data_IF_588936467218
#
_entry.id   IF_588936467218
#
_cell.length_a   1.000
_cell.length_b   1.000
_cell.length_c   1.000
_cell.angle_alpha   90.00
_cell.angle_beta   90.00
_cell.angle_gamma   90.00
#
_symmetry.space_group_name_H-M   'P 1'
#
loop_
_entity.id
_entity.type
_entity.pdbx_description
1 polymer ?
#
# COMPACT_ATOMS: atom_id res chain seq x y z
N UNK A 1 9.61 -25.01 21.24
CA UNK A 1 9.47 -25.01 21.06
C UNK A 1 8.90 -25.25 20.75
N UNK A 2 8.86 -24.49 21.13
CA UNK A 2 8.60 -24.85 20.95
C UNK A 2 8.56 -24.22 20.90
N UNK A 3 8.31 -24.22 21.26
CA UNK A 3 7.93 -24.29 21.52
C UNK A 3 7.54 -25.09 20.99
N UNK A 4 8.06 -24.42 21.20
CA UNK A 4 7.65 -24.48 20.45
C UNK A 4 7.68 -24.49 20.54
N UNK A 5 7.06 -24.65 20.67
CA UNK A 5 7.07 -24.16 20.38
C UNK A 5 7.29 -24.02 20.72
N UNK A 6 7.36 -24.80 20.75
CA UNK A 6 7.56 -23.82 20.51
C UNK A 6 7.39 -23.09 20.52
N UNK A 7 6.99 -23.88 20.96
CA UNK A 7 6.45 -22.37 21.09
C UNK A 7 7.50 -21.26 20.90
N UNK A 8 7.80 -21.33 20.44
CA UNK A 8 8.40 -20.33 20.21
C UNK A 8 7.98 -19.13 18.69
N UNK A 9 7.38 -18.35 19.25
CA UNK A 9 6.45 -17.74 17.67
C UNK A 9 7.40 -16.28 18.19
N UNK A 10 8.23 -16.03 16.93
CA UNK A 10 8.48 -14.21 17.17
C UNK A 10 7.53 -13.28 17.02
N UNK A 11 8.09 -12.37 17.94
CA UNK A 11 6.61 -11.33 17.68
C UNK A 11 7.07 -10.41 16.77
N UNK A 12 5.42 -10.23 16.07
CA UNK A 12 5.54 -9.30 15.20
C UNK A 12 5.44 -7.34 15.45
N UNK A 13 6.31 -7.07 14.62
CA UNK A 13 6.70 -5.52 14.72
C UNK A 13 5.74 -5.12 15.00
N UNK A 14 5.06 -4.25 15.66
CA UNK A 14 4.17 -2.92 15.78
C UNK A 14 4.14 -1.47 15.71
N UNK A 15 3.63 -0.74 14.84
CA UNK A 15 3.75 0.45 14.51
C UNK A 15 2.61 1.62 15.00
N UNK A 16 3.23 2.55 15.17
CA UNK A 16 2.21 3.74 15.46
C UNK A 16 2.34 4.70 14.61
N UNK A 17 0.96 5.02 14.09
CA UNK A 17 0.78 6.44 13.48
C UNK A 17 1.30 7.82 13.79
N UNK A 18 1.34 8.65 13.33
CA UNK A 18 1.61 10.17 13.63
C UNK A 18 0.71 11.16 14.64
N UNK A 19 -0.12 10.63 15.09
CA UNK A 19 -1.06 10.21 16.15
C UNK A 19 -0.92 9.23 17.18
N UNK A 20 -0.15 8.67 17.12
CA UNK A 20 0.35 7.83 18.48
C UNK A 20 -0.35 6.48 18.66
N UNK A 21 -1.51 6.40 17.52
CA UNK A 21 -2.39 5.35 17.37
C UNK A 21 -1.39 3.85 16.64
N UNK A 22 -2.02 2.63 17.30
CA UNK A 22 -1.01 1.72 17.04
C UNK A 22 -2.05 1.62 15.57
N UNK A 23 -1.08 1.28 14.31
CA UNK A 23 -1.32 0.62 12.89
C UNK A 23 -2.16 -0.63 12.65
N UNK A 24 -3.09 -1.06 12.45
CA UNK A 24 -3.64 -2.26 12.16
C UNK A 24 -3.83 -2.62 10.77
N UNK A 25 -4.04 -1.64 9.33
CA UNK A 25 -4.14 -1.61 8.33
C UNK A 25 -2.78 -2.59 7.99
N UNK A 26 -2.56 -3.81 7.27
CA UNK A 26 -2.28 -4.88 7.18
C UNK A 26 -1.86 -4.16 5.63
N UNK A 27 -2.44 -3.75 4.64
CA UNK A 27 -1.88 -3.20 3.38
C UNK A 27 -0.49 -2.22 3.64
N UNK A 28 -1.16 -1.03 4.43
CA UNK A 28 -0.27 -0.43 4.54
C UNK A 28 1.02 -0.30 5.59
N UNK A 29 1.09 -1.65 6.40
CA UNK A 29 2.25 -2.23 7.23
C UNK A 29 2.97 -2.88 5.95
N UNK A 30 2.69 -3.91 5.24
CA UNK A 30 3.16 -4.43 3.94
C UNK A 30 3.94 -3.49 3.15
N UNK A 31 3.47 -2.56 2.47
CA UNK A 31 4.15 -1.43 1.66
C UNK A 31 5.06 -1.17 2.50
N UNK A 32 4.87 -0.71 3.68
CA UNK A 32 5.69 0.24 4.54
C UNK A 32 7.27 -0.31 4.40
N UNK A 33 6.99 -1.91 5.12
CA UNK A 33 7.58 -2.59 4.99
C UNK A 33 8.54 -2.55 3.80
N UNK A 34 7.98 -3.01 2.79
CA UNK A 34 8.95 -3.13 1.94
C UNK A 34 9.78 -1.93 1.28
N UNK A 35 9.12 -0.63 1.21
CA UNK A 35 10.33 0.56 1.51
C UNK A 35 11.00 0.65 2.56
N UNK A 36 10.95 0.28 3.44
CA UNK A 36 11.88 -0.07 4.64
C UNK A 36 13.39 -1.12 4.53
N UNK A 37 12.60 -1.93 4.02
CA UNK A 37 13.74 -2.59 3.09
C UNK A 37 14.32 -2.32 2.31
N UNK A 38 14.09 -0.93 1.50
CA UNK A 38 14.94 -0.61 0.53
C UNK A 38 15.68 0.52 1.26
N UNK A 39 15.88 0.69 2.56
CA UNK A 39 16.35 1.57 2.89
C UNK A 39 15.99 3.27 3.23
N UNK A 40 14.34 3.22 3.10
CA UNK A 40 13.87 4.93 3.50
C UNK A 40 12.72 4.59 4.56
N UNK A 41 12.72 5.39 5.07
CA UNK A 41 11.98 5.92 6.37
C UNK A 41 10.40 5.52 6.07
N UNK A 42 9.76 4.90 6.24
CA UNK A 42 7.92 5.28 6.40
C UNK A 42 6.75 5.89 7.73
N UNK A 43 6.34 7.05 7.06
CA UNK A 43 5.75 7.53 8.48
C UNK A 43 4.17 7.00 8.35
N UNK A 44 3.74 6.32 9.25
CA UNK A 44 2.04 6.03 8.61
C UNK A 44 1.62 7.08 9.25
N UNK A 45 0.82 7.68 8.87
CA UNK A 45 -0.06 8.93 8.69
C UNK A 45 -1.57 8.13 9.64
N UNK A 46 -1.97 9.54 10.46
CA UNK A 46 -3.10 9.17 11.58
C UNK A 46 -4.31 9.33 10.23
N UNK A 47 -5.02 8.03 10.85
CA UNK A 47 -5.72 7.39 9.99
C UNK A 47 -7.12 8.97 9.70
N UNK A 48 -7.63 9.52 10.79
CA UNK A 48 -8.82 10.83 10.84
C UNK A 48 -7.91 12.05 10.72
N UNK A 49 -6.93 12.32 10.39
CA UNK A 49 -6.43 13.81 10.10
C UNK A 49 -6.83 14.63 9.20
N UNK A 50 -7.85 15.62 9.33
CA UNK A 50 -8.39 16.44 8.67
C UNK A 50 -7.33 16.83 7.14
N UNK A 51 -6.04 17.22 7.52
CA UNK A 51 -4.92 17.64 6.87
C UNK A 51 -4.13 16.35 6.52
N UNK A 52 -4.99 15.17 6.39
CA UNK A 52 -3.82 14.09 5.51
C UNK A 52 -4.63 13.56 4.46
N UNK A 53 -3.50 13.73 3.56
CA UNK A 53 -3.61 13.00 2.08
C UNK A 53 -3.26 11.58 2.11
N UNK A 54 -3.09 11.11 3.05
CA UNK A 54 -2.21 9.54 2.61
C UNK A 54 -2.39 8.78 4.06
N UNK A 55 -2.21 7.17 3.75
CA UNK A 55 -1.94 6.54 4.66
C UNK A 55 -0.20 6.67 5.20
N UNK A 56 0.51 6.63 3.99
CA UNK A 56 1.92 6.57 4.39
C UNK A 56 2.82 7.78 3.69
N UNK A 57 3.68 8.16 4.35
CA UNK A 57 4.93 9.23 3.72
C UNK A 57 6.03 8.20 4.00
N UNK A 58 6.97 8.28 2.41
CA UNK A 58 7.97 8.10 2.51
C UNK A 58 9.11 8.73 2.15
N UNK A 59 9.81 8.68 3.01
CA UNK A 59 10.94 9.43 3.28
C UNK A 59 12.46 8.77 2.86
N UNK A 60 13.52 9.80 2.33
CA UNK A 60 15.02 9.73 2.69
C UNK A 60 15.39 9.83 4.22
N UNK A 61 16.23 8.16 4.47
CA UNK A 61 16.87 8.45 6.09
C UNK A 61 17.78 9.13 6.52
N UNK A 62 18.14 9.86 5.30
CA UNK A 62 19.75 10.66 5.90
C UNK A 62 18.87 11.99 6.10
N UNK A 63 18.69 12.65 5.00
CA UNK A 63 18.20 13.92 4.92
C UNK A 63 16.74 14.17 4.86
N UNK A 64 15.88 13.07 5.42
CA UNK A 64 14.86 13.07 5.59
C UNK A 64 13.59 13.87 4.65
N UNK A 65 13.81 13.88 3.19
CA UNK A 65 13.20 14.57 2.48
C UNK A 65 11.92 13.46 2.00
N UNK A 66 11.09 13.99 1.47
CA UNK A 66 9.98 13.52 1.04
C UNK A 66 9.89 12.62 0.27
N UNK A 67 9.90 11.47 -0.51
CA UNK A 67 9.79 11.14 -1.68
C UNK A 67 8.26 10.60 -2.22
N UNK A 68 7.75 9.91 -1.51
CA UNK A 68 5.98 10.46 -2.45
C UNK A 68 5.36 9.80 -0.72
N UNK A 69 4.35 10.00 -0.88
CA UNK A 69 2.99 10.07 -0.37
C UNK A 69 2.11 9.11 -1.01
N UNK A 70 1.66 8.04 -0.09
CA UNK A 70 0.81 6.37 -0.72
C UNK A 70 -0.08 6.78 -0.03
N UNK A 71 -1.31 6.23 -0.71
CA UNK A 71 -3.05 5.87 -0.18
C UNK A 71 -2.57 4.41 -0.71
N UNK A 72 -2.93 3.17 0.04
CA UNK A 72 -2.59 1.68 0.01
C UNK A 72 -4.28 1.31 0.46
N UNK A 73 -4.30 0.71 -0.37
CA UNK A 73 -5.84 -0.33 -0.59
C UNK A 73 -5.63 -1.83 -1.06
N UNK A 74 -5.73 -2.57 0.28
CA UNK A 74 -5.92 -3.65 0.34
C UNK A 74 -6.95 -4.39 -0.65
N UNK A 75 -6.84 -5.85 -1.30
CA UNK A 75 -7.83 -5.59 -2.87
C UNK A 75 -7.67 -7.40 -2.86
N UNK A 76 -8.90 -7.52 -2.42
CA UNK A 76 -9.01 -9.36 -2.34
C UNK A 76 -10.02 -9.56 -3.31
N UNK A 77 -10.67 -8.71 -4.23
CA UNK A 77 -11.45 -9.26 -5.31
C UNK A 77 -10.78 -9.50 -6.40
N UNK A 78 -10.93 -10.38 -7.47
CA UNK A 78 -10.83 -11.18 -8.95
C UNK A 78 -11.60 -10.03 -9.79
N UNK A 79 -12.30 -9.10 -9.48
CA UNK A 79 -13.00 -8.26 -10.42
C UNK A 79 -13.07 -6.85 -10.64
N UNK A 80 -12.00 -7.06 -12.18
CA UNK A 80 -11.95 -5.76 -12.19
C UNK A 80 -12.71 -4.60 -12.52
N UNK A 81 -13.70 -4.29 -12.30
CA UNK A 81 -14.75 -3.45 -11.77
C UNK A 81 -14.56 -2.77 -10.39
N UNK A 82 -14.47 -4.13 -9.21
CA UNK A 82 -14.06 -3.56 -8.19
C UNK A 82 -13.21 -3.28 -8.08
N UNK A 83 -11.97 -3.71 -8.00
CA UNK A 83 -10.61 -3.26 -8.46
C UNK A 83 -10.33 -1.50 -8.67
N UNK A 84 -11.06 -1.47 -10.08
CA UNK A 84 -11.38 0.22 -10.07
C UNK A 84 -11.95 0.59 -9.46
N UNK A 85 -12.84 0.46 -8.88
CA UNK A 85 -13.61 1.35 -7.65
C UNK A 85 -12.56 1.62 -6.40
N UNK A 86 -12.19 1.02 -5.81
CA UNK A 86 -11.19 0.94 -4.74
C UNK A 86 -9.63 1.82 -5.34
N UNK A 87 -9.64 1.86 -6.02
CA UNK A 87 -8.35 2.33 -7.12
C UNK A 87 -9.31 3.81 -6.98
N UNK A 88 -10.30 4.10 -7.38
CA UNK A 88 -10.62 5.30 -7.43
C UNK A 88 -10.90 6.01 -5.79
N UNK A 89 -11.70 5.41 -5.32
CA UNK A 89 -11.46 5.26 -3.92
C UNK A 89 -9.91 5.93 -3.06
N UNK A 90 -9.21 5.35 -3.32
CA UNK A 90 -7.94 6.00 -2.67
C UNK A 90 -7.63 7.10 -3.75
N UNK A 91 -8.05 6.94 -5.01
CA UNK A 91 -7.12 8.70 -5.71
C UNK A 91 -7.96 9.75 -5.26
N UNK A 92 -9.40 9.36 -4.59
CA UNK A 92 -10.38 10.50 -4.00
C UNK A 92 -9.76 10.82 -2.68
N UNK A 93 -8.85 10.52 -1.90
CA UNK A 93 -8.28 10.51 -0.77
C UNK A 93 -6.90 11.25 -0.81
N UNK A 94 -5.91 11.54 -2.09
CA UNK A 94 -4.85 11.82 -2.37
C UNK A 94 -5.31 13.08 -2.75
N UNK A 95 -3.58 13.86 -3.26
CA UNK A 95 -3.42 15.30 -3.28
C UNK A 95 -3.06 14.52 -5.05
N UNK A 96 -3.03 15.83 -5.60
CA UNK A 96 -2.83 15.76 -6.89
C UNK A 96 -0.99 15.07 -6.81
N UNK A 97 -0.71 14.15 -7.67
CA UNK A 97 0.67 13.84 -7.93
C UNK A 97 1.21 12.98 -6.56
N UNK A 98 0.01 12.15 -5.60
CA UNK A 98 0.67 11.20 -4.81
C UNK A 98 0.62 9.93 -5.17
N UNK A 99 0.92 9.07 -5.10
CA UNK A 99 0.79 7.59 -5.52
C UNK A 99 -0.90 6.81 -4.64
N UNK A 100 -0.83 5.78 -5.82
CA UNK A 100 -1.87 5.29 -5.30
C UNK A 100 -1.26 3.77 -5.06
N UNK A 101 -1.38 2.83 -3.83
CA UNK A 101 -0.84 1.90 -4.13
C UNK A 101 -1.77 0.64 -3.90
N UNK A 102 -1.67 -0.37 -4.23
CA UNK A 102 -2.67 -1.61 -4.77
C UNK A 102 -2.05 -2.84 -3.68
N UNK A 103 -2.18 -3.51 -2.84
CA UNK A 103 -1.87 -4.65 -2.35
C UNK A 103 -2.45 -5.65 -2.35
N UNK A 104 -2.39 -7.16 -3.53
CA UNK A 104 -3.29 -7.81 -3.63
C UNK A 104 -2.32 -9.25 -2.69
N UNK A 105 -2.76 -9.52 -1.22
CA UNK A 105 -3.09 -10.58 -1.00
C UNK A 105 -2.64 -11.60 -1.37
N UNK A 106 -3.26 -11.88 -2.41
CA UNK A 106 -4.10 -13.61 -2.69
C UNK A 106 -3.19 -13.43 -4.30
N UNK A 107 -2.40 -12.72 -4.50
CA UNK A 107 -1.96 -12.67 -6.16
C UNK A 107 -0.46 -12.55 -6.18
N UNK A 108 -0.08 -13.79 -6.28
CA UNK A 108 1.68 -13.32 -6.70
C UNK A 108 1.94 -12.33 -7.90
N UNK A 109 3.18 -12.01 -8.18
CA UNK A 109 3.38 -11.20 -9.44
C UNK A 109 3.71 -12.27 -10.25
N UNK A 110 2.25 -12.87 -11.18
CA UNK A 110 2.34 -13.51 -12.11
C UNK A 110 1.55 -13.07 -13.54
N UNK A 111 1.62 -13.91 -14.68
CA UNK A 111 0.94 -13.32 -15.48
C UNK A 111 -0.62 -12.98 -15.54
N UNK A 112 -1.26 -13.91 -14.48
CA UNK A 112 -3.06 -13.74 -14.10
C UNK A 112 -2.73 -12.62 -13.29
N UNK A 113 -2.02 -12.51 -12.28
CA UNK A 113 -1.99 -11.40 -10.98
C UNK A 113 -1.44 -9.48 -11.97
N UNK A 114 -0.88 -10.03 -12.84
CA UNK A 114 -0.92 -8.87 -13.44
C UNK A 114 -1.75 -8.63 -14.32
N UNK A 115 -2.21 -9.63 -15.24
CA UNK A 115 -3.64 -9.10 -15.81
C UNK A 115 -4.58 -8.83 -15.10
N UNK A 116 -4.95 -8.84 -14.09
CA UNK A 116 -6.02 -8.96 -13.20
C UNK A 116 -5.51 -7.37 -12.69
N UNK A 117 -4.70 -6.96 -12.52
CA UNK A 117 -4.48 -5.83 -12.01
C UNK A 117 -4.33 -4.68 -13.51
N UNK A 118 -4.02 -4.62 -14.14
CA UNK A 118 -3.71 -3.98 -15.33
C UNK A 118 -5.14 -3.81 -15.89
N UNK A 119 -6.24 -4.81 -15.95
CA UNK A 119 -7.61 -4.79 -16.40
C UNK A 119 -8.46 -3.79 -15.12
N UNK A 120 -8.06 -3.69 -14.01
CA UNK A 120 -8.76 -2.62 -13.03
C UNK A 120 -8.15 -1.40 -13.45
N UNK A 121 -6.97 -1.44 -13.51
CA UNK A 121 -5.99 0.21 -13.47
C UNK A 121 -6.78 0.68 -14.95
N UNK A 122 -6.50 0.16 -15.83
CA UNK A 122 -7.05 0.51 -17.24
C UNK A 122 -8.91 0.92 -17.37
N UNK A 123 -9.48 0.09 -16.50
CA UNK A 123 -10.49 0.71 -16.50
C UNK A 123 -10.82 1.35 -15.72
N UNK A 124 -10.65 2.27 -14.11
CA UNK A 124 -10.11 3.50 -13.28
C UNK A 124 -9.41 4.53 -14.10
N UNK A 125 -8.63 4.37 -15.10
CA UNK A 125 -8.35 5.44 -15.73
C UNK A 125 -9.16 5.71 -16.99
N UNK A 126 -9.66 5.12 -17.54
CA UNK A 126 -10.98 4.80 -18.76
C UNK A 126 -12.07 6.05 -17.86
N UNK A 127 -12.26 6.03 -17.10
CA UNK A 127 -13.68 6.28 -16.46
C UNK A 127 -13.12 7.35 -14.91
N UNK A 128 -11.75 8.30 -15.64
CA UNK A 128 -11.03 9.10 -14.95
C UNK A 128 -10.98 9.18 -13.30
N UNK A 129 -11.35 7.98 -12.42
CA UNK A 129 -10.67 8.13 -11.00
C UNK A 129 -9.58 8.25 -10.62
N UNK A 130 -8.52 7.99 -11.53
CA UNK A 130 -7.05 8.08 -11.19
C UNK A 130 -6.19 8.82 -12.58
N UNK A 131 -5.51 9.55 -12.43
CA UNK A 131 -4.52 10.18 -13.25
C UNK A 131 -3.05 10.25 -12.78
N UNK A 132 -2.74 9.85 -11.43
CA UNK A 132 -1.36 9.96 -11.20
C UNK A 132 -0.48 8.41 -10.98
N UNK A 133 0.16 8.06 -10.42
CA UNK A 133 0.87 7.12 -10.30
C UNK A 133 0.40 6.25 -9.92
N UNK A 134 0.29 4.49 -10.28
CA UNK A 134 -0.25 3.75 -9.12
C UNK A 134 1.26 2.48 -9.19
N UNK A 135 1.44 1.67 -7.97
CA UNK A 135 2.07 0.64 -7.37
C UNK A 135 0.80 -0.50 -7.41
N UNK A 136 1.53 -1.68 -7.49
CA UNK A 136 0.90 -2.73 -7.23
C UNK A 136 1.54 -3.46 -7.04
N UNK A 137 1.24 -4.01 -5.53
CA UNK A 137 2.32 -4.74 -4.18
C UNK A 137 1.66 -6.75 -4.57
N UNK A 138 2.28 -7.18 -4.66
CA UNK A 138 1.81 -8.64 -5.07
C UNK A 138 2.30 -9.54 -3.57
N UNK A 139 1.62 -10.56 -3.38
CA UNK A 139 1.72 -11.53 -1.92
C UNK A 139 3.30 -12.04 -2.02
N UNK A 140 4.38 -11.86 -3.24
CA UNK A 140 5.25 -12.19 -3.01
C UNK A 140 6.31 -11.09 -3.27
N UNK A 141 6.30 -9.94 -2.65
CA UNK A 141 6.94 -9.00 -2.28
C UNK A 141 7.26 -8.12 -3.17
N UNK A 142 6.88 -8.45 -4.82
CA UNK A 142 7.48 -7.55 -5.83
C UNK A 142 6.20 -6.88 -6.27
N UNK A 143 6.85 -5.40 -6.99
CA UNK A 143 6.24 -4.42 -7.27
C UNK A 143 6.24 -4.30 -8.11
N UNK A 144 4.78 -3.87 -9.36
CA UNK A 144 4.88 -2.99 -10.88
C UNK A 144 4.71 -2.06 -10.69
N UNK A 145 5.25 -0.83 -11.31
CA UNK A 145 4.31 0.49 -11.63
C UNK A 145 3.09 0.87 -12.85
N UNK A 146 2.64 1.33 -12.32
CA UNK A 146 1.58 1.53 -13.66
C UNK A 146 1.16 3.50 -13.73
#
# INVERSE_FOLDING_TARGET
MGRGRGGYTEKQPSYKDSGGHKVTDKGAIFVAERYMDQGYEAVFRRRHDPDRGCDLTIKTSDDENIVKNIEVKAITSNNPSKISTRIGEAAGQISEGDTVAIFFPNHRNSQTGRTLAEAGIAEARRKGYVKGPIEVWFSDKTCEHY
#
